data_IF_657595744303
#
_entry.id   IF_657595744303
#
_cell.length_a   1.000
_cell.length_b   1.000
_cell.length_c   1.000
_cell.angle_alpha   90.00
_cell.angle_beta   90.00
_cell.angle_gamma   90.00
#
_symmetry.space_group_name_H-M   'P 1'
#
loop_
_entity.id
_entity.type
_entity.pdbx_description
1 polymer ?
#
# COMPACT_ATOMS: atom_id res chain seq x y z
N UNK A 1 -20.82 2.53 19.30
CA UNK A 1 -19.45 2.56 20.14
C UNK A 1 -18.23 2.41 18.97
N UNK A 2 -17.64 3.35 19.28
CA UNK A 2 -15.72 3.29 18.66
C UNK A 2 -15.34 2.08 18.79
N UNK A 3 -15.21 1.13 17.87
CA UNK A 3 -14.16 -0.31 17.93
C UNK A 3 -12.66 0.66 19.26
N UNK A 4 -12.27 -0.50 19.58
CA UNK A 4 -11.16 0.13 20.28
C UNK A 4 -9.97 -1.58 20.71
N UNK A 5 -9.04 -0.88 20.38
CA UNK A 5 -7.90 -2.32 20.23
C UNK A 5 -7.66 -2.99 21.54
N UNK A 6 -7.97 -3.97 21.48
CA UNK A 6 -7.18 -5.05 23.15
C UNK A 6 -5.96 -4.68 23.18
N UNK A 7 -5.51 -5.16 24.37
CA UNK A 7 -3.97 -4.85 24.51
C UNK A 7 -3.45 -6.02 23.85
N UNK A 8 -3.92 -7.50 23.79
CA UNK A 8 -3.12 -7.99 22.91
C UNK A 8 -3.32 -7.86 20.98
N UNK A 9 -3.96 -7.52 21.04
CA UNK A 9 -4.13 -6.51 19.25
C UNK A 9 -2.53 -5.31 19.51
N UNK A 10 -2.06 -4.37 20.08
CA UNK A 10 -1.57 -3.73 20.12
C UNK A 10 -0.47 -4.99 20.70
N UNK A 11 -0.05 -5.56 21.24
CA UNK A 11 1.26 -6.18 21.49
C UNK A 11 1.49 -7.07 20.38
N UNK A 12 0.27 -7.56 19.68
CA UNK A 12 0.55 -8.40 18.71
C UNK A 12 0.79 -8.08 17.43
N UNK A 13 0.41 -6.74 17.44
CA UNK A 13 1.12 -5.65 16.11
C UNK A 13 2.36 -5.24 16.22
N UNK A 14 2.80 -4.71 17.66
CA UNK A 14 4.25 -4.48 17.49
C UNK A 14 5.55 -5.60 17.75
N UNK A 15 4.98 -6.57 18.21
CA UNK A 15 5.66 -8.02 18.32
C UNK A 15 5.86 -8.38 16.40
N UNK A 16 4.64 -8.63 15.69
CA UNK A 16 4.61 -9.19 14.39
C UNK A 16 4.84 -8.61 13.57
N UNK A 17 4.39 -6.95 13.39
CA UNK A 17 4.82 -6.36 12.26
C UNK A 17 3.97 -5.29 11.80
N UNK A 18 2.38 -6.46 11.90
CA UNK A 18 1.34 -6.07 11.38
C UNK A 18 0.16 -6.70 12.48
N UNK A 19 -1.14 -6.15 11.88
CA UNK A 19 -2.31 -6.38 12.33
C UNK A 19 -3.11 -6.75 11.50
N UNK A 20 -4.16 -7.83 11.68
CA UNK A 20 -5.34 -8.21 10.90
C UNK A 20 -6.86 -7.82 11.63
N UNK A 21 -7.67 -6.71 11.18
CA UNK A 21 -8.92 -6.54 11.75
C UNK A 21 -10.01 -7.38 10.92
N UNK A 22 -10.66 -8.22 11.65
CA UNK A 22 -11.67 -8.44 11.33
C UNK A 22 -12.96 -7.85 10.60
N UNK A 23 -13.84 -7.81 9.28
CA UNK A 23 -15.13 -7.07 9.14
C UNK A 23 -15.42 -7.18 10.37
N UNK A 24 -15.93 -8.59 10.83
CA UNK A 24 -16.84 -8.47 12.04
C UNK A 24 -16.11 -8.01 13.60
N UNK A 25 -14.95 -7.90 13.74
CA UNK A 25 -14.69 -7.14 14.37
C UNK A 25 -15.05 -5.35 14.84
N UNK A 26 -14.31 -5.00 13.80
CA UNK A 26 -14.01 -3.54 13.89
C UNK A 26 -14.94 -2.44 13.89
N UNK A 27 -16.39 -3.04 13.15
CA UNK A 27 -17.61 -2.06 13.10
C UNK A 27 -17.02 -0.62 12.17
N UNK A 28 -16.32 -0.19 11.58
CA UNK A 28 -15.87 0.57 11.11
C UNK A 28 -16.65 0.91 9.88
N UNK A 29 -17.35 -0.45 9.08
CA UNK A 29 -17.85 -0.53 8.09
C UNK A 29 -19.63 -1.37 8.60
N UNK A 30 -20.44 -0.50 7.98
CA UNK A 30 -22.30 -1.28 8.65
C UNK A 30 -22.11 -3.30 7.60
N UNK A 31 -21.94 -2.44 5.74
CA UNK A 31 -21.57 -3.23 5.60
C UNK A 31 -20.40 -3.31 4.55
N UNK A 32 -19.57 -4.81 4.82
CA UNK A 32 -18.64 -4.97 3.96
C UNK A 32 -18.71 -4.52 2.20
N UNK A 33 -19.56 -4.63 1.76
CA UNK A 33 -20.18 -5.09 0.61
C UNK A 33 -19.95 -3.42 -0.09
N UNK A 34 -20.21 -2.05 0.50
CA UNK A 34 -20.04 -0.84 0.43
C UNK A 34 -18.67 -0.93 -0.60
N UNK A 35 -17.61 -0.99 0.33
CA UNK A 35 -16.11 -1.32 -0.61
C UNK A 35 -16.06 -1.45 -1.92
N UNK A 36 -17.05 -2.47 -2.06
CA UNK A 36 -17.12 -2.96 -3.67
C UNK A 36 -17.81 -2.24 -4.63
N UNK A 37 -19.03 -1.52 -4.30
CA UNK A 37 -19.31 -0.28 -4.50
C UNK A 37 -18.61 0.97 -5.06
N UNK A 38 -17.93 1.45 -3.87
CA UNK A 38 -17.35 2.56 -3.57
C UNK A 38 -16.25 2.47 -4.97
N UNK A 39 -15.72 0.93 -4.93
CA UNK A 39 -14.35 0.61 -5.50
C UNK A 39 -14.85 0.62 -6.99
N UNK A 40 -15.78 0.47 -7.31
CA UNK A 40 -16.43 0.31 -8.67
C UNK A 40 -16.67 1.28 -9.08
N UNK A 41 -17.59 2.48 -8.69
CA UNK A 41 -17.82 3.95 -8.72
C UNK A 41 -16.55 4.89 -9.10
N UNK A 42 -15.09 4.55 -7.91
CA UNK A 42 -13.62 5.23 -8.09
C UNK A 42 -13.25 4.76 -9.50
N UNK A 43 -13.69 3.35 -10.01
CA UNK A 43 -13.51 2.26 -11.19
C UNK A 43 -13.77 3.11 -12.44
N UNK A 44 -15.21 3.52 -12.64
CA UNK A 44 -15.94 3.46 -13.69
C UNK A 44 -15.86 5.73 -13.73
N UNK A 45 -15.29 6.25 -13.25
CA UNK A 45 -14.80 7.51 -13.15
C UNK A 45 -14.26 8.22 -14.55
N UNK A 46 -14.30 9.27 -15.05
CA UNK A 46 -13.98 9.74 -16.09
C UNK A 46 -12.25 9.97 -15.90
N UNK A 47 -11.72 9.88 -17.12
CA UNK A 47 -10.42 10.58 -16.60
C UNK A 47 -10.43 11.83 -17.18
N UNK A 48 -10.28 12.47 -15.94
CA UNK A 48 -10.27 14.06 -16.05
C UNK A 48 -8.83 14.70 -15.12
N UNK A 49 -8.24 15.21 -15.64
CA UNK A 49 -7.29 16.20 -15.56
C UNK A 49 -6.94 16.79 -14.29
N UNK A 50 -6.15 16.13 -13.32
CA UNK A 50 -6.00 17.52 -12.29
C UNK A 50 -6.61 17.17 -10.68
N UNK A 51 -7.71 15.19 -11.29
CA UNK A 51 -8.74 14.98 -9.96
C UNK A 51 -7.84 13.56 -9.54
N UNK A 52 -8.25 12.58 -9.30
CA UNK A 52 -8.13 10.92 -9.26
C UNK A 52 -7.26 10.75 -10.45
N UNK A 53 -5.85 10.36 -10.29
CA UNK A 53 -4.63 9.49 -10.90
C UNK A 53 -4.65 7.86 -11.46
N UNK A 54 -5.81 7.99 -12.32
CA UNK A 54 -6.04 6.16 -12.61
C UNK A 54 -4.89 6.29 -13.74
N UNK A 55 -3.69 4.90 -13.44
CA UNK A 55 -2.95 4.50 -14.19
C UNK A 55 -3.41 3.21 -14.85
N UNK A 56 -3.39 3.02 -15.93
CA UNK A 56 -3.18 2.14 -17.08
C UNK A 56 -2.19 1.16 -17.06
N UNK A 57 -2.60 -0.29 -17.99
CA UNK A 57 -0.85 -0.87 -18.01
C UNK A 57 -1.29 -1.37 -19.24
N UNK A 58 -0.16 -2.15 -20.05
CA UNK A 58 -0.59 -3.30 -21.10
C UNK A 58 -0.68 -4.01 -21.02
N UNK A 59 -1.46 -5.21 -21.43
CA UNK A 59 -1.79 -6.22 -20.79
C UNK A 59 -1.05 -6.87 -22.01
N UNK A 60 -0.80 -8.40 -22.03
CA UNK A 60 -0.38 -9.38 -23.45
C UNK A 60 -0.91 -9.30 -24.34
N UNK A 61 -1.76 -8.51 -24.80
CA UNK A 61 -2.72 -8.49 -25.77
C UNK A 61 -2.25 -6.96 -26.50
N UNK A 62 -1.90 -6.64 -25.74
CA UNK A 62 -1.30 -4.75 -25.55
C UNK A 62 -2.50 -4.18 -25.52
N UNK A 63 -3.98 -4.47 -24.94
CA UNK A 63 -5.00 -3.66 -24.43
C UNK A 63 -4.81 -2.52 -23.60
N UNK A 64 -5.06 -1.30 -23.29
CA UNK A 64 -4.82 -0.50 -21.62
C UNK A 64 -5.63 -1.10 -20.88
N UNK A 65 -5.25 -1.61 -19.66
CA UNK A 65 -5.91 -2.26 -18.59
C UNK A 65 -5.66 -1.38 -18.02
N UNK A 66 -6.96 -0.71 -16.07
CA UNK A 66 -6.52 -0.02 -15.50
C UNK A 66 -6.32 -0.78 -14.39
N UNK A 67 -4.99 -0.64 -13.76
CA UNK A 67 -4.15 -1.49 -12.75
C UNK A 67 -4.20 -0.67 -10.95
N UNK A 68 -4.43 0.30 -11.47
CA UNK A 68 -4.45 1.50 -10.18
C UNK A 68 -4.91 2.79 -10.46
N UNK A 69 -6.24 3.03 -9.18
CA UNK A 69 -6.69 4.82 -9.33
C UNK A 69 -5.99 5.40 -7.74
N UNK A 70 -5.31 5.78 -7.77
CA UNK A 70 -4.14 6.96 -6.83
C UNK A 70 -5.46 8.13 -6.58
N UNK A 71 -5.30 9.08 -5.41
CA UNK A 71 -5.47 10.53 -4.91
C UNK A 71 -6.94 10.47 -5.69
N UNK A 72 -7.93 9.12 -5.33
CA UNK A 72 -9.57 9.64 -5.35
C UNK A 72 -10.54 9.93 -3.74
N UNK A 73 -9.50 9.92 -2.85
CA UNK A 73 -10.13 9.91 -1.49
C UNK A 73 -10.89 11.39 -1.34
N UNK A 74 -9.91 12.40 -1.89
CA UNK A 74 -10.59 14.18 -2.23
C UNK A 74 -12.38 13.76 -2.82
N UNK A 75 -12.38 13.04 -3.93
CA UNK A 75 -13.26 12.92 -4.68
C UNK A 75 -14.54 12.08 -4.19
N UNK A 76 -14.24 11.13 -2.94
CA UNK A 76 -15.38 10.29 -3.04
C UNK A 76 -15.52 10.45 -1.30
N UNK A 77 -16.85 11.06 -0.70
CA UNK A 77 -17.05 11.34 0.47
C UNK A 77 -16.88 10.11 1.76
N UNK A 78 -17.95 9.31 0.80
CA UNK A 78 -17.60 7.97 1.41
C UNK A 78 -16.52 7.50 2.09
N UNK A 79 -16.14 7.43 0.85
CA UNK A 79 -14.09 6.66 0.95
C UNK A 79 -13.61 7.72 1.69
N UNK A 80 -13.80 9.05 1.85
CA UNK A 80 -13.14 9.93 2.77
C UNK A 80 -13.66 9.66 4.13
N UNK A 81 -14.61 9.46 4.57
CA UNK A 81 -15.43 9.29 5.90
C UNK A 81 -14.61 8.34 6.45
N UNK A 82 -14.76 6.98 5.71
CA UNK A 82 -13.38 6.21 6.33
C UNK A 82 -12.29 5.87 6.71
N UNK A 83 -11.73 6.45 5.66
CA UNK A 83 -10.29 6.50 5.65
C UNK A 83 -9.27 7.56 6.62
N UNK A 84 -9.98 8.72 6.07
CA UNK A 84 -10.18 9.91 7.05
C UNK A 84 -10.76 10.46 8.29
N UNK A 85 -11.45 8.81 8.76
CA UNK A 85 -12.68 9.08 9.86
C UNK A 85 -11.87 9.40 11.32
N UNK A 86 -12.37 9.93 12.59
CA UNK A 86 -11.84 9.87 13.60
C UNK A 86 -12.10 7.93 14.03
N UNK A 87 -12.87 6.93 13.46
CA UNK A 87 -12.76 5.35 13.79
C UNK A 87 -11.65 4.65 13.67
N UNK A 88 -11.27 5.55 12.34
CA UNK A 88 -9.89 4.59 12.21
C UNK A 88 -8.48 5.50 12.16
N UNK A 89 -8.71 6.49 12.96
CA UNK A 89 -7.61 7.25 12.99
C UNK A 89 -7.52 7.46 14.20
N UNK A 90 -8.29 7.15 15.19
CA UNK A 90 -7.76 6.37 16.55
C UNK A 90 -7.19 5.01 16.81
N UNK A 91 -7.34 4.07 16.02
CA UNK A 91 -6.83 2.73 15.89
C UNK A 91 -5.33 2.89 15.35
N UNK A 92 -4.93 3.91 14.47
CA UNK A 92 -3.47 4.09 13.68
C UNK A 92 -2.55 4.57 15.00
N UNK A 93 -3.53 5.78 15.44
CA UNK A 93 -2.64 6.44 16.33
C UNK A 93 -2.69 5.43 17.86
N UNK A 94 -3.89 4.65 18.21
CA UNK A 94 -3.00 3.92 18.98
C UNK A 94 -1.70 2.96 18.73
N UNK A 95 -2.29 2.29 17.49
CA UNK A 95 -0.44 1.66 17.28
C UNK A 95 0.45 2.51 17.11
N UNK A 96 0.11 4.08 16.40
CA UNK A 96 1.44 4.53 16.48
C UNK A 96 2.18 5.33 17.37
N UNK A 97 1.68 5.58 18.22
CA UNK A 97 1.82 6.86 19.33
C UNK A 97 1.76 8.06 19.19
N UNK A 98 1.12 8.47 17.85
CA UNK A 98 1.48 10.02 17.26
C UNK A 98 -0.25 9.90 16.36
N UNK A 99 -0.55 11.17 16.65
CA UNK A 99 -1.39 11.28 15.44
C UNK A 99 -1.22 11.24 14.04
N UNK A 100 -2.12 10.55 13.23
CA UNK A 100 -1.55 10.53 11.93
C UNK A 100 -2.02 11.40 10.96
N UNK A 101 -1.49 11.11 9.73
CA UNK A 101 -2.62 12.03 8.77
C UNK A 101 -2.21 11.31 7.13
N UNK A 102 -3.57 11.39 6.81
CA UNK A 102 -3.43 10.63 5.20
C UNK A 102 -2.21 11.16 4.26
N UNK A 103 -1.43 9.96 3.88
CA UNK A 103 -0.46 10.59 3.09
C UNK A 103 -0.54 10.23 1.60
N UNK A 104 -0.88 8.99 1.24
CA UNK A 104 -1.50 8.29 0.25
C UNK A 104 -2.48 7.45 0.08
N UNK A 105 -3.71 7.66 -0.90
CA UNK A 105 -4.35 6.63 -1.23
C UNK A 105 -4.06 6.19 -2.46
N UNK A 106 -4.80 4.82 -2.70
CA UNK A 106 -4.48 3.77 -4.13
C UNK A 106 -5.72 2.94 -3.91
N UNK A 107 -6.41 2.38 -4.85
CA UNK A 107 -7.15 1.20 -5.21
C UNK A 107 -5.92 0.21 -6.20
N UNK A 108 -5.52 -0.66 -5.94
CA UNK A 108 -5.02 -1.64 -7.00
C UNK A 108 -6.01 -2.53 -7.51
N UNK A 109 -6.27 -2.69 -8.85
CA UNK A 109 -7.10 -3.56 -9.61
C UNK A 109 -6.14 -4.70 -9.64
N UNK A 110 -5.79 -5.96 -9.25
CA UNK A 110 -5.55 -7.18 -9.25
C UNK A 110 -5.64 -7.89 -10.59
N UNK A 111 -5.70 -8.14 -11.92
CA UNK A 111 -6.39 -8.38 -13.03
C UNK A 111 -6.30 -9.97 -12.61
N UNK A 112 -7.17 -10.68 -13.59
CA UNK A 112 -7.25 -12.60 -13.34
C UNK A 112 -5.91 -12.85 -14.31
N UNK A 113 -5.01 -13.59 -13.87
CA UNK A 113 -3.76 -14.04 -14.62
C UNK A 113 -2.84 -13.34 -14.55
N UNK A 114 -2.86 -11.84 -13.64
CA UNK A 114 -1.85 -11.33 -13.57
C UNK A 114 -0.80 -11.15 -12.85
N UNK A 115 0.52 -10.71 -12.81
CA UNK A 115 1.31 -10.40 -11.87
C UNK A 115 1.57 -10.44 -10.66
N UNK A 116 2.28 -10.66 -9.40
CA UNK A 116 2.27 -10.26 -7.87
C UNK A 116 3.10 -9.04 -7.54
N UNK A 117 3.59 -8.40 -6.76
CA UNK A 117 4.36 -7.90 -6.39
C UNK A 117 5.74 -8.27 -5.50
N UNK A 118 6.86 -7.96 -5.88
CA UNK A 118 7.96 -8.52 -5.65
C UNK A 118 8.21 -8.13 -3.92
N UNK A 119 8.55 -8.68 -3.27
CA UNK A 119 9.44 -8.16 -1.87
C UNK A 119 9.83 -7.24 -1.95
N UNK A 120 9.22 -6.12 -0.66
CA UNK A 120 9.50 -4.70 -0.83
C UNK A 120 9.99 -4.66 1.06
N UNK A 121 9.82 -3.39 1.35
CA UNK A 121 9.71 -2.67 2.34
C UNK A 121 9.32 -1.16 1.85
N UNK A 122 8.50 -0.04 2.65
CA UNK A 122 8.27 0.55 2.06
C UNK A 122 8.28 1.90 2.73
N UNK A 123 9.56 1.88 3.98
CA UNK A 123 10.20 2.89 3.96
C UNK A 123 10.91 3.75 3.39
N UNK A 124 11.42 3.47 2.10
CA UNK A 124 12.30 3.85 1.05
C UNK A 124 11.21 4.67 -0.23
N UNK A 125 10.19 4.35 0.14
CA UNK A 125 9.31 4.38 -1.35
C UNK A 125 8.95 6.22 -1.41
N UNK A 126 9.57 6.61 -0.54
CA UNK A 126 9.22 8.21 -0.27
C UNK A 126 9.83 8.49 -0.20
N UNK A 127 11.41 8.50 -0.06
CA UNK A 127 12.94 8.96 0.30
C UNK A 127 12.67 10.20 -0.78
N UNK A 128 12.39 10.59 -1.06
CA UNK A 128 12.33 11.52 -2.12
C UNK A 128 12.06 12.53 -1.72
N UNK A 129 10.78 12.78 -0.61
CA UNK A 129 9.94 13.63 0.08
C UNK A 129 10.76 13.81 1.46
N UNK A 130 12.23 12.86 1.92
CA UNK A 130 12.40 12.61 3.16
C UNK A 130 11.89 11.39 3.61
N UNK A 131 12.85 11.24 4.63
CA UNK A 131 13.01 9.99 5.71
C UNK A 131 11.81 10.51 6.08
N UNK A 132 10.15 9.04 6.44
CA UNK A 132 9.21 9.53 6.97
C UNK A 132 8.59 7.82 7.24
N UNK A 133 8.07 7.54 8.46
CA UNK A 133 7.49 6.79 9.12
C UNK A 133 6.16 6.69 8.85
N UNK A 134 5.77 5.70 8.34
CA UNK A 134 4.35 5.53 8.27
C UNK A 134 3.33 3.70 8.39
N UNK A 135 2.16 4.18 8.48
CA UNK A 135 1.39 3.13 8.32
C UNK A 135 0.23 2.61 7.33
N UNK A 136 0.03 1.39 6.92
CA UNK A 136 -0.73 1.36 5.91
C UNK A 136 -1.77 0.66 6.02
N UNK A 137 -3.05 1.31 6.18
CA UNK A 137 -4.53 0.27 6.08
C UNK A 137 -4.33 -0.31 4.71
N UNK A 138 -4.55 -1.85 4.62
CA UNK A 138 -5.02 -2.21 3.76
C UNK A 138 -6.20 -3.18 3.79
N UNK A 139 -7.46 -2.01 2.92
CA UNK A 139 -8.59 -2.72 3.01
C UNK A 139 -9.20 -4.00 1.65
N UNK A 140 -9.37 -5.27 2.47
CA UNK A 140 -10.05 -5.97 1.20
C UNK A 140 -10.94 -5.45 1.11
N UNK A 141 -11.23 -5.28 -0.67
CA UNK A 141 -12.12 -4.80 -1.00
C UNK A 141 -13.12 -6.08 -1.59
N UNK A 142 -12.64 -7.43 -2.18
CA UNK A 142 -12.87 -8.46 -2.58
C UNK A 142 -11.81 -9.42 -1.45
N UNK A 143 -12.34 -11.02 -1.51
CA UNK A 143 -11.73 -11.26 -1.06
C UNK A 143 -9.84 -11.78 -1.46
N UNK A 144 -9.27 -11.57 -0.83
CA UNK A 144 -8.09 -12.08 -0.86
C UNK A 144 -7.09 -13.51 -0.22
N UNK A 145 -7.07 -14.14 -1.19
CA UNK A 145 -6.86 -15.82 -1.31
C UNK A 145 -5.46 -16.24 -1.30
N UNK A 146 -4.79 -16.62 -1.14
CA UNK A 146 -3.90 -17.46 -1.86
C UNK A 146 -3.76 -18.04 -3.55
N UNK A 147 -4.75 -18.27 -3.52
CA UNK A 147 -4.66 -18.55 -5.20
C UNK A 147 -4.88 -17.14 -6.14
N UNK A 148 -5.27 -16.09 -5.29
CA UNK A 148 -5.48 -14.98 -5.97
C UNK A 148 -4.70 -13.61 -5.54
N UNK A 149 -3.38 -14.13 -4.87
CA UNK A 149 -2.40 -13.77 -4.62
C UNK A 149 -2.39 -12.34 -2.97
N UNK A 150 -3.04 -13.15 -2.55
CA UNK A 150 -3.48 -12.43 -0.93
C UNK A 150 -1.46 -11.77 -0.74
N UNK A 151 -1.61 -11.05 0.76
CA UNK A 151 -0.24 -10.32 0.78
C UNK A 151 0.25 -11.63 1.45
N UNK A 152 1.87 -11.42 1.43
CA UNK A 152 2.22 -12.29 2.24
C UNK A 152 3.43 -11.71 2.89
N UNK A 153 3.84 -12.27 4.66
CA UNK A 153 4.85 -11.03 5.40
C UNK A 153 5.60 -11.68 5.94
N UNK A 154 6.99 -11.37 6.53
CA UNK A 154 7.94 -12.20 7.30
C UNK A 154 7.49 -11.42 8.73
N UNK A 155 7.00 -12.02 9.82
CA UNK A 155 6.45 -11.76 10.93
C UNK A 155 8.13 -11.38 11.49
N UNK A 156 7.67 -9.82 12.19
CA UNK A 156 8.20 -9.37 13.16
C UNK A 156 9.82 -8.52 12.09
N UNK A 157 10.02 -8.48 10.86
CA UNK A 157 10.87 -8.52 9.82
C UNK A 157 10.70 -6.73 10.43
N UNK A 158 9.82 -5.66 10.39
CA UNK A 158 10.57 -4.67 11.06
C UNK A 158 11.57 -3.90 12.05
N UNK A 159 11.91 -5.26 12.94
CA UNK A 159 12.96 -5.08 13.86
C UNK A 159 14.30 -5.64 13.43
N UNK A 160 14.41 -6.25 12.34
CA UNK A 160 15.14 -7.04 11.52
C UNK A 160 16.03 -6.43 10.37
N UNK A 161 17.47 -6.76 10.52
CA UNK A 161 18.41 -6.26 8.96
C UNK A 161 17.62 -6.86 8.11
N UNK A 162 17.29 -5.84 7.25
CA UNK A 162 16.59 -6.57 5.81
C UNK A 162 17.43 -6.17 4.57
N UNK A 163 18.11 -6.88 3.88
CA UNK A 163 18.68 -6.46 2.68
C UNK A 163 17.84 -6.24 1.79
N UNK A 164 18.27 -5.07 0.86
CA UNK A 164 17.30 -4.50 0.12
C UNK A 164 18.54 -4.10 -0.74
N UNK A 165 18.33 -4.74 -2.10
CA UNK A 165 19.18 -4.05 -3.49
C UNK A 165 17.91 -3.44 -4.07
N UNK A 166 18.21 -2.03 -4.97
CA UNK A 166 17.32 -1.76 -5.73
C UNK A 166 15.83 -1.72 -5.74
N UNK A 167 15.82 -1.38 -3.79
CA UNK A 167 14.28 -1.38 -4.04
C UNK A 167 13.10 -2.62 -3.12
N UNK A 168 14.10 -3.71 -3.67
CA UNK A 168 13.48 -4.99 -3.23
C UNK A 168 14.40 -5.52 -2.57
N UNK A 169 13.73 -6.67 -1.28
CA UNK A 169 14.44 -7.55 -0.75
C UNK A 169 15.29 -8.36 -1.44
N UNK A 170 16.87 -8.82 -1.08
CA UNK A 170 17.55 -9.84 -1.68
C UNK A 170 16.85 -11.37 -1.97
N UNK A 171 16.83 -11.75 -2.67
CA UNK A 171 16.77 -13.46 -2.95
C UNK A 171 17.09 -14.23 -1.32
N UNK A 172 18.53 -14.00 -1.39
CA UNK A 172 19.22 -14.61 -0.01
C UNK A 172 18.47 -14.38 1.33
N UNK A 173 17.60 -13.45 1.19
CA UNK A 173 17.28 -12.68 2.95
C UNK A 173 15.91 -13.62 2.68
N UNK A 174 14.98 -13.10 1.55
CA UNK A 174 13.62 -14.08 1.36
C UNK A 174 13.67 -15.77 1.72
N UNK A 175 14.70 -16.69 0.66
CA UNK A 175 14.84 -17.62 0.97
C UNK A 175 15.48 -18.32 2.46
N UNK A 176 15.64 -17.44 3.19
CA UNK A 176 15.88 -17.47 5.13
C UNK A 176 15.39 -17.02 5.94
N UNK A 177 13.85 -16.51 5.22
CA UNK A 177 12.67 -16.22 5.98
C UNK A 177 11.77 -16.63 5.82
N UNK A 178 10.58 -17.07 6.75
CA UNK A 178 9.19 -17.85 6.64
C UNK A 178 8.35 -16.50 6.03
N UNK A 179 7.91 -16.94 4.74
CA UNK A 179 6.49 -16.17 4.38
C UNK A 179 5.18 -16.53 4.96
N UNK A 180 4.62 -15.73 5.69
CA UNK A 180 3.14 -16.00 5.71
C UNK A 180 2.10 -15.07 4.81
N UNK A 181 1.50 -16.47 4.85
CA UNK A 181 -0.06 -15.41 3.59
C UNK A 181 -1.00 -14.81 4.66
N UNK A 182 -1.42 -13.70 4.33
CA UNK A 182 -2.47 -13.32 5.05
C UNK A 182 -3.60 -13.25 4.30
N UNK A 183 -4.79 -14.03 4.48
CA UNK A 183 -5.89 -14.16 3.25
C UNK A 183 -6.57 -13.09 4.70
N UNK A 184 -7.51 -12.28 3.70
CA UNK A 184 -8.57 -11.34 3.87
C UNK A 184 -9.67 -11.69 3.31
N UNK A 185 -10.97 -11.64 4.11
CA UNK A 185 -12.36 -11.02 3.73
C UNK A 185 -12.42 -10.32 3.07
N UNK A 186 -13.76 -9.87 1.96
CA UNK A 186 -14.27 -8.64 2.39
C UNK A 186 -14.34 -7.66 3.54
N UNK A 187 -13.83 -6.42 3.45
CA UNK A 187 -13.97 -5.70 4.55
C UNK A 187 -13.19 -6.18 5.85
N UNK A 188 -12.30 -6.62 5.62
CA UNK A 188 -11.19 -7.21 6.64
C UNK A 188 -10.12 -6.33 6.53
N UNK A 189 -9.39 -5.55 7.26
CA UNK A 189 -8.13 -4.79 7.47
C UNK A 189 -6.98 -4.75 7.88
N UNK A 190 -5.70 -5.30 7.34
CA UNK A 190 -4.72 -5.63 7.29
C UNK A 190 -3.63 -4.08 7.92
N UNK A 191 -3.52 -3.86 9.16
CA UNK A 191 -2.31 -2.48 9.13
C UNK A 191 -1.24 -2.82 9.49
N UNK A 192 -0.48 -2.80 8.64
CA UNK A 192 1.37 -2.72 8.56
C UNK A 192 2.55 -1.43 8.32
N UNK A 193 3.82 -1.58 9.81
CA UNK A 193 4.04 -0.27 9.37
C UNK A 193 4.93 -0.48 7.84
N UNK A 194 5.54 0.70 7.52
CA UNK A 194 6.82 1.59 7.12
C UNK A 194 7.80 0.03 6.48
N UNK A 195 8.04 -0.87 7.77
CA UNK A 195 9.61 -1.91 7.52
C UNK A 195 9.10 -3.35 7.25
N UNK A 196 7.93 -3.60 6.91
CA UNK A 196 7.40 -5.29 7.08
C UNK A 196 7.88 -5.32 5.71
N UNK A 197 8.72 -6.32 5.84
CA UNK A 197 8.67 -7.35 4.82
C UNK A 197 7.66 -8.17 4.05
N UNK A 198 7.35 -7.58 2.70
CA UNK A 198 6.06 -8.21 2.27
C UNK A 198 6.03 -8.02 0.82
N UNK A 199 4.77 -9.00 0.19
CA UNK A 199 5.24 -9.43 -1.35
C UNK A 199 3.46 -9.40 -1.75
N UNK A 200 3.59 -10.11 -2.37
CA UNK A 200 2.27 -10.82 -3.15
C UNK A 200 2.72 -11.83 -4.40
N UNK A 201 2.16 -12.68 -4.30
CA UNK A 201 1.95 -14.19 -5.40
C UNK A 201 1.28 -13.67 -6.79
N UNK A 202 1.06 -14.28 -7.81
CA UNK A 202 0.36 -13.84 -8.99
C UNK A 202 -1.16 -13.78 -8.58
N UNK A 203 -1.61 -13.25 -8.86
CA UNK A 203 -3.33 -13.81 -9.28
C UNK A 203 -3.88 -15.10 -10.53
N UNK A 204 -3.95 -16.19 -10.41
CA UNK A 204 -3.84 -17.07 -11.07
C UNK A 204 -5.20 -17.24 -11.28
N UNK A 205 -6.38 -16.95 -10.57
CA UNK A 205 -7.94 -17.00 -10.57
C UNK A 205 -8.24 -16.29 -11.80
N UNK A 206 -9.74 -16.68 -12.63
CA UNK A 206 -10.35 -16.10 -13.37
C UNK A 206 -10.88 -14.75 -12.85
N UNK A 207 -10.64 -14.39 -11.90
CA UNK A 207 -11.79 -13.06 -11.42
C UNK A 207 -10.11 -12.39 -11.06
N UNK A 208 -10.84 -10.91 -11.38
CA UNK A 208 -9.64 -9.57 -10.47
C UNK A 208 -10.25 -9.43 -9.34
N UNK A 209 -9.27 -8.81 -8.49
CA UNK A 209 -9.61 -8.65 -7.03
C UNK A 209 -8.99 -6.71 -6.88
N UNK A 210 -9.95 -6.49 -5.67
CA UNK A 210 -9.89 -5.09 -5.62
C UNK A 210 -8.79 -4.54 -4.06
N UNK A 211 -7.68 -3.97 -3.81
CA UNK A 211 -7.65 -4.03 -2.50
C UNK A 211 -7.35 -2.20 -2.43
N UNK A 212 -8.08 -1.55 -1.57
CA UNK A 212 -7.71 -0.31 -0.91
C UNK A 212 -6.97 0.29 0.03
N UNK A 213 -5.30 0.66 -0.39
CA UNK A 213 -4.23 1.03 0.43
C UNK A 213 -4.43 2.72 0.78
N UNK A 214 -4.61 3.15 1.98
CA UNK A 214 -4.42 3.97 2.64
C UNK A 214 -2.84 4.30 3.50
N UNK A 215 -2.37 4.82 2.93
CA UNK A 215 -0.72 4.99 3.79
C UNK A 215 -0.71 6.56 5.00
N UNK A 216 -0.59 6.25 6.12
CA UNK A 216 -0.35 7.90 6.49
C UNK A 216 1.06 7.89 7.37
N UNK A 217 1.19 9.09 7.26
CA UNK A 217 2.63 9.65 8.08
C UNK A 217 2.31 10.33 9.16
N UNK A 218 3.23 10.36 9.95
CA UNK A 218 3.28 11.25 11.31
C UNK A 218 2.53 12.48 11.13
N UNK A 219 2.10 12.97 11.94
CA UNK A 219 1.32 14.44 11.90
C UNK A 219 2.76 15.06 12.05
N UNK A 220 3.80 14.75 12.90
CA UNK A 220 4.79 15.57 13.49
C UNK A 220 6.25 15.54 12.38
N UNK A 221 5.93 14.83 11.42
CA UNK A 221 6.75 14.92 10.07
C UNK A 221 5.72 16.05 9.18
N UNK A 222 4.71 16.10 9.26
CA UNK A 222 4.71 17.58 8.22
C UNK A 222 3.07 17.31 7.93
N UNK A 223 2.33 18.19 7.98
CA UNK A 223 1.15 18.27 7.61
C UNK A 223 0.50 18.35 5.95
N UNK A 224 1.29 18.59 4.83
CA UNK A 224 1.63 18.53 3.87
C UNK A 224 2.13 17.65 2.81
N UNK A 225 2.92 16.46 3.14
CA UNK A 225 3.18 15.22 2.70
C UNK A 225 2.34 14.64 1.44
N UNK A 226 1.20 15.09 2.03
CA UNK A 226 0.14 14.22 0.88
C UNK A 226 0.53 15.32 -0.56
N UNK A 227 0.24 16.88 -0.17
CA UNK A 227 0.27 17.46 -1.01
C UNK A 227 1.28 17.62 -2.03
N UNK A 228 2.18 17.94 -1.44
CA UNK A 228 3.81 17.51 -1.39
C UNK A 228 4.16 16.56 -3.11
N UNK A 229 3.34 15.14 -2.49
CA UNK A 229 3.54 13.66 -3.07
C UNK A 229 3.14 13.85 -4.36
N UNK A 230 1.64 14.60 -4.18
CA UNK A 230 0.89 14.49 -5.46
C UNK A 230 0.85 14.91 -6.72
N UNK A 231 1.47 16.49 -6.08
CA UNK A 231 2.34 17.69 -6.52
C UNK A 231 3.35 16.71 -7.38
N UNK A 232 4.41 16.60 -6.90
CA UNK A 232 5.48 16.20 -7.16
C UNK A 232 5.03 14.90 -8.14
N UNK A 233 4.30 14.01 -7.90
CA UNK A 233 4.11 12.87 -8.80
C UNK A 233 3.28 13.29 -10.06
N UNK A 234 2.41 14.15 -9.87
CA UNK A 234 1.43 14.68 -11.49
C UNK A 234 2.86 15.35 -12.29
N UNK A 235 3.36 15.66 -11.58
CA UNK A 235 4.61 16.74 -12.87
C UNK A 235 5.92 15.15 -13.09
N UNK A 236 5.96 14.22 -12.55
CA UNK A 236 6.90 13.10 -12.96
C UNK A 236 6.80 11.81 -13.23
N UNK A 237 5.59 11.46 -12.96
CA UNK A 237 4.89 10.28 -13.47
C UNK A 237 3.02 10.91 -13.22
N UNK A 238 2.90 10.94 -14.08
CA UNK A 238 1.38 10.77 -14.66
C UNK A 238 0.58 10.02 -15.04
N UNK A 239 -0.31 10.29 -14.80
CA UNK A 239 -1.38 9.18 -15.90
C UNK A 239 -1.32 9.80 -16.73
N UNK A 240 -1.66 7.94 -17.85
CA UNK A 240 -1.16 8.52 -19.82
C UNK A 240 -2.55 9.65 -20.01
N UNK A 241 -3.14 9.98 -19.64
CA UNK A 241 -4.46 10.61 -20.26
C UNK A 241 -3.86 12.34 -20.13
N UNK A 242 -3.07 12.89 -18.54
CA UNK A 242 -2.24 14.46 -18.62
C UNK A 242 -0.80 14.34 -18.79
N UNK A 243 -0.47 12.81 -19.75
CA UNK A 243 0.70 13.44 -20.35
C UNK A 243 1.25 14.45 -21.23
N UNK A 244 2.84 15.08 -21.45
CA UNK A 244 2.71 15.52 -22.44
C UNK A 244 3.34 14.83 -23.38
N UNK A 245 3.20 15.24 -24.86
CA UNK A 245 3.54 14.49 -25.97
C UNK A 245 4.90 14.65 -26.10
N UNK A 246 5.61 13.47 -26.12
CA UNK A 246 6.96 13.30 -26.68
C UNK A 246 8.46 13.64 -25.34
N UNK A 247 7.60 14.24 -23.79
CA UNK A 247 8.57 14.22 -23.00
C UNK A 247 8.66 12.83 -22.18
N UNK A 248 9.99 12.91 -21.83
CA UNK A 248 10.35 11.23 -20.85
C UNK A 248 10.04 11.46 -19.31
N UNK A 249 9.48 10.10 -19.05
CA UNK A 249 8.88 9.98 -17.82
C UNK A 249 9.52 9.22 -17.54
N UNK A 250 10.67 8.64 -18.01
CA UNK A 250 11.12 7.22 -17.44
C UNK A 250 11.80 7.25 -15.98
N UNK A 251 12.35 8.10 -15.61
CA UNK A 251 12.59 8.78 -14.21
C UNK A 251 12.08 8.69 -13.39
N UNK A 252 10.40 9.09 -13.53
CA UNK A 252 9.16 8.92 -12.65
C UNK A 252 8.85 7.79 -12.72
N UNK A 253 8.47 6.94 -13.65
CA UNK A 253 8.41 5.15 -13.65
C UNK A 253 9.12 4.77 -13.02
N UNK A 254 10.64 4.51 -12.64
CA UNK A 254 11.02 3.89 -11.92
C UNK A 254 10.93 4.40 -10.45
N UNK A 255 11.19 5.67 -10.35
CA UNK A 255 10.82 6.30 -8.87
C UNK A 255 9.46 5.73 -8.18
N UNK A 256 8.35 5.17 -9.15
CA UNK A 256 7.06 5.34 -8.51
C UNK A 256 6.38 4.03 -9.12
N UNK A 257 7.59 3.07 -10.01
CA UNK A 257 7.20 1.93 -9.95
C UNK A 257 7.36 0.50 -8.87
N UNK A 258 7.83 1.41 -7.74
CA UNK A 258 8.57 0.48 -6.57
C UNK A 258 7.63 -0.02 -5.95
N UNK A 259 6.32 -1.80 -5.96
CA UNK A 259 5.59 -2.44 -5.77
C UNK A 259 4.66 -1.74 -6.84
N UNK A 260 4.81 -1.85 -8.09
CA UNK A 260 3.48 -2.32 -9.17
C UNK A 260 3.79 -3.21 -10.55
N UNK A 261 2.66 -3.78 -9.77
CA UNK A 261 2.73 -5.36 -10.94
C UNK A 261 2.83 -5.31 -12.29
N UNK A 262 3.96 -4.57 -12.81
CA UNK A 262 3.88 -3.86 -14.59
C UNK A 262 4.13 -5.52 -15.25
N UNK A 263 2.97 -5.95 -16.38
CA UNK A 263 2.81 -6.98 -17.14
C UNK A 263 4.75 -7.01 -18.04
N UNK A 264 5.32 -6.18 -17.84
CA UNK A 264 7.19 -6.46 -18.26
C UNK A 264 7.77 -7.51 -17.46
N UNK A 265 8.78 -7.89 -18.67
CA UNK A 265 9.19 -9.26 -17.78
C UNK A 265 10.06 -8.28 -17.24
N UNK A 266 10.48 -9.27 -15.95
CA UNK A 266 11.31 -8.81 -14.62
C UNK A 266 12.74 -8.20 -14.95
N UNK A 267 13.14 -8.63 -16.25
CA UNK A 267 14.65 -8.57 -16.53
C UNK A 267 15.17 -7.44 -17.05
N UNK A 268 14.54 -6.40 -17.09
CA UNK A 268 14.72 -4.77 -17.78
C UNK A 268 15.17 -3.81 -16.80
N UNK A 269 15.40 -4.15 -15.71
CA UNK A 269 15.64 -3.10 -14.78
C UNK A 269 16.92 -2.81 -14.46
N UNK A 270 17.28 -1.51 -14.86
CA UNK A 270 19.05 -1.00 -15.17
C UNK A 270 19.65 -0.78 -13.06
N UNK A 271 20.88 -0.92 -13.03
CA UNK A 271 21.57 -0.90 -12.10
C UNK A 271 21.64 0.53 -11.57
N UNK A 272 21.32 0.58 -9.89
CA UNK A 272 22.50 1.18 -9.16
C UNK A 272 22.52 1.61 -7.64
N UNK A 273 23.74 0.95 -6.89
CA UNK A 273 24.23 0.74 -5.57
C UNK A 273 22.69 0.92 -4.82
N UNK A 274 22.09 -0.09 -3.70
CA UNK A 274 21.94 0.18 -2.18
C UNK A 274 22.50 -0.65 -1.35
N UNK A 275 23.34 0.75 -0.65
CA UNK A 275 23.83 0.27 0.90
C UNK A 275 23.50 -0.60 1.81
N UNK A 276 23.35 -1.40 2.63
CA UNK A 276 23.00 -2.09 3.87
C UNK A 276 22.32 -1.38 4.57
N UNK A 277 21.16 -1.64 4.43
CA UNK A 277 20.73 -1.18 5.99
C UNK A 277 20.49 -1.86 7.32
N UNK A 278 20.76 -0.76 8.25
CA UNK A 278 20.85 -1.49 9.41
C UNK A 278 19.64 -0.76 10.32
N UNK A 279 18.67 -1.60 10.63
CA UNK A 279 17.40 -1.03 10.99
C UNK A 279 17.56 -0.65 12.72
N UNK A 280 17.82 0.15 13.29
CA UNK A 280 17.65 0.80 14.31
C UNK A 280 16.75 0.20 14.76
N UNK A 281 16.64 -0.54 16.22
CA UNK A 281 15.32 -0.73 17.19
C UNK A 281 14.87 0.16 17.24
N UNK A 282 13.99 0.15 17.10
CA UNK A 282 12.41 1.30 17.84
C UNK A 282 12.57 1.16 19.01
N UNK A 283 12.96 2.54 19.79
CA UNK A 283 13.11 2.55 21.21
C UNK A 283 11.82 1.94 21.74
N UNK A 284 11.80 1.20 22.84
CA UNK A 284 10.69 0.51 23.60
C UNK A 284 10.45 1.76 24.35
N UNK A 285 8.85 2.41 23.85
CA UNK A 285 8.59 3.49 24.67
C UNK A 285 8.05 3.10 26.35
N UNK A 286 9.12 3.20 27.03
CA UNK A 286 9.02 2.97 28.22
C UNK A 286 7.49 3.27 29.12
N UNK A 287 7.19 1.98 29.48
CA UNK A 287 6.06 2.56 30.47
C UNK A 287 6.16 3.39 31.59
N UNK A 288 5.42 4.30 31.72
CA UNK A 288 5.56 4.69 32.95
C UNK A 288 3.56 4.98 33.52
#
# INVERSE_FOLDING_TARGET
>A
MTFKLSQEQIESYHKDGFLVLRANEHNLLTDPHDLLIWSNEVKAWPREAGKWMPYDEKSSNGERILMRTENFVDWHPKLKDLICGPALGEILKTLNGDDVLLFKDKINYKQANSNGFRAHIDARAYAHLGDMEHITANLAVDAATPENGCLEVVRGSHKMDIDVTKGFITLDWQKRHDWLQVPLAPGDILLFGSHLAHRSAPNNTKKPRASIYATYSNKSEGTDLRKQYYDHRRIHFPPDHERVPNKDYSAGYFRYSLAAPFFGSWADSPDSEAKPVHVAPTATIGGN
#
